data_IF_631356926069
#
_entry.id   IF_631356926069
#
_cell.length_a   1.000
_cell.length_b   1.000
_cell.length_c   1.000
_cell.angle_alpha   90.00
_cell.angle_beta   90.00
_cell.angle_gamma   90.00
#
_symmetry.space_group_name_H-M   'P 1'
#
loop_
_entity.id
_entity.type
_entity.pdbx_description
1 polymer ?
#
# COMPACT_ATOMS: atom_id res chain seq x y z
N UNK A 1 0.19 46.96 6.82
CA UNK A 1 0.18 46.03 5.93
C UNK A 1 1.27 44.69 6.81
N UNK A 2 2.05 45.19 7.43
CA UNK A 2 2.94 44.36 7.62
C UNK A 2 2.52 43.46 9.07
N UNK A 3 1.59 44.07 9.64
CA UNK A 3 0.78 42.99 10.70
C UNK A 3 0.06 42.04 9.99
N UNK A 4 -0.91 42.35 8.76
CA UNK A 4 -1.81 41.39 8.26
C UNK A 4 -0.77 40.75 7.61
N UNK A 5 0.02 40.53 7.20
CA UNK A 5 1.05 39.73 6.74
C UNK A 5 1.59 38.65 7.52
N UNK A 6 2.32 39.09 8.91
CA UNK A 6 2.32 38.21 9.80
C UNK A 6 1.11 37.83 10.13
N UNK A 7 0.07 37.74 10.26
CA UNK A 7 -1.11 37.25 10.90
C UNK A 7 -1.59 36.31 9.95
N UNK A 8 -1.27 36.50 8.47
CA UNK A 8 -1.55 35.35 7.57
C UNK A 8 -0.44 34.78 7.45
N UNK A 9 0.78 34.91 7.78
CA UNK A 9 2.04 34.02 7.57
C UNK A 9 1.63 33.27 8.95
N UNK A 10 1.43 33.17 9.89
CA UNK A 10 1.32 32.74 10.95
C UNK A 10 -0.27 31.76 10.75
N UNK A 11 -1.00 32.07 10.35
CA UNK A 11 -1.99 30.99 9.81
C UNK A 11 -2.21 29.99 8.69
N UNK A 12 -1.32 30.49 8.25
CA UNK A 12 -0.78 30.10 6.79
C UNK A 12 0.50 28.57 7.36
N UNK A 13 1.53 29.08 8.32
CA UNK A 13 2.19 28.11 9.02
C UNK A 13 1.15 27.40 9.96
N UNK A 14 -0.03 27.51 10.49
CA UNK A 14 -0.35 27.03 11.38
C UNK A 14 -1.27 25.35 10.39
N UNK A 15 -2.14 26.39 9.49
CA UNK A 15 -2.39 25.40 8.17
C UNK A 15 -1.91 24.28 8.14
N UNK A 16 -0.19 24.61 7.03
CA UNK A 16 0.64 23.75 6.86
C UNK A 16 1.31 22.82 7.90
N UNK A 17 1.22 23.36 8.79
CA UNK A 17 1.44 22.60 10.65
C UNK A 17 0.15 21.11 10.47
N UNK A 18 -1.09 21.50 10.30
CA UNK A 18 -2.42 20.56 10.50
C UNK A 18 -1.74 19.77 9.56
N UNK A 19 -1.51 20.28 8.08
CA UNK A 19 -2.00 19.56 6.76
C UNK A 19 -0.34 18.91 6.07
N UNK A 20 0.32 18.93 6.92
CA UNK A 20 1.11 18.48 6.66
C UNK A 20 2.40 17.24 7.49
N UNK A 21 1.98 17.48 8.77
CA UNK A 21 2.59 16.64 10.13
C UNK A 21 1.58 15.94 10.51
N UNK A 22 1.70 14.65 11.15
CA UNK A 22 1.27 14.18 12.12
C UNK A 22 2.23 14.21 12.99
N UNK A 23 1.86 15.14 13.96
CA UNK A 23 2.52 15.41 15.49
C UNK A 23 3.56 14.16 15.60
N UNK A 24 4.92 14.45 15.64
CA UNK A 24 6.43 13.72 16.52
C UNK A 24 5.63 13.41 17.77
N UNK A 25 5.23 12.07 18.18
CA UNK A 25 4.98 12.08 19.63
C UNK A 25 6.35 11.33 20.02
N UNK A 26 6.76 12.59 20.64
CA UNK A 26 8.04 11.55 21.60
C UNK A 26 7.66 10.18 22.78
N UNK A 27 8.26 9.13 22.31
CA UNK A 27 7.93 7.76 22.63
C UNK A 27 8.13 8.45 24.58
N UNK A 28 6.87 8.53 25.51
CA UNK A 28 7.15 8.84 27.06
C UNK A 28 6.45 7.54 27.46
N UNK A 29 7.31 6.42 27.27
CA UNK A 29 6.65 5.07 27.95
C UNK A 29 5.39 5.04 29.07
N UNK A 30 4.98 4.82 29.12
CA UNK A 30 3.76 5.68 30.15
C UNK A 30 2.69 5.45 29.05
N UNK A 31 1.59 4.21 28.94
CA UNK A 31 0.15 3.99 28.20
C UNK A 31 -0.47 4.53 29.06
N UNK A 32 -1.23 5.53 28.29
CA UNK A 32 -2.40 6.40 28.33
C UNK A 32 -3.21 5.79 27.07
N UNK A 33 -4.58 5.33 27.48
CA UNK A 33 -5.44 5.11 26.36
C UNK A 33 -6.41 6.40 25.65
N UNK A 34 -5.72 7.15 25.00
CA UNK A 34 -5.92 8.20 23.68
C UNK A 34 -5.31 8.47 22.83
N UNK A 35 -5.95 8.39 21.96
CA UNK A 35 -5.73 8.22 20.49
C UNK A 35 -4.10 8.02 19.92
N UNK A 36 -3.92 6.65 19.67
CA UNK A 36 -2.81 6.63 18.57
C UNK A 36 -2.98 6.83 17.38
N UNK A 37 -2.30 8.13 17.42
CA UNK A 37 -1.68 9.09 15.65
C UNK A 37 -2.16 7.78 15.02
N UNK A 38 -2.16 8.06 13.43
CA UNK A 38 -2.27 7.33 12.22
C UNK A 38 -0.84 6.66 12.13
N UNK A 39 -1.25 4.83 12.05
CA UNK A 39 -0.33 3.96 11.63
C UNK A 39 0.70 4.61 10.66
N UNK A 40 1.78 4.69 10.65
CA UNK A 40 2.72 4.91 10.15
C UNK A 40 2.84 4.13 8.36
N UNK A 41 2.66 5.00 7.82
CA UNK A 41 2.17 3.21 6.43
C UNK A 41 3.41 2.41 6.12
N UNK A 42 3.34 1.46 6.02
CA UNK A 42 4.10 0.04 6.29
C UNK A 42 5.36 0.70 4.99
N UNK A 43 6.82 0.19 5.23
CA UNK A 43 7.70 0.44 4.17
C UNK A 43 6.66 -0.20 2.98
N UNK A 44 6.65 -1.28 2.97
CA UNK A 44 5.73 -2.82 2.24
C UNK A 44 4.83 -2.34 1.78
N UNK A 45 4.09 -1.02 2.35
CA UNK A 45 2.55 -0.70 1.47
C UNK A 45 2.76 0.14 0.44
N UNK A 46 4.39 0.88 0.55
CA UNK A 46 3.99 1.60 -0.98
C UNK A 46 5.24 0.20 -2.23
N UNK A 47 6.37 -0.21 -1.37
CA UNK A 47 7.21 -0.41 -1.94
C UNK A 47 6.80 -2.33 -2.41
N UNK A 48 5.88 -3.17 -1.89
CA UNK A 48 5.54 -4.01 -2.28
C UNK A 48 4.26 -4.83 -2.66
N UNK A 49 4.02 -5.71 -3.41
CA UNK A 49 2.59 -5.94 -3.76
C UNK A 49 1.90 -7.10 -2.71
N UNK A 50 0.97 -7.11 -2.50
CA UNK A 50 0.16 -8.08 -1.51
C UNK A 50 0.24 -9.48 -1.72
N UNK A 51 0.12 -9.40 -3.11
CA UNK A 51 -0.09 -10.67 -3.94
C UNK A 51 1.00 -11.31 -4.46
N UNK A 52 2.16 -10.81 -3.92
CA UNK A 52 3.53 -11.48 -5.10
C UNK A 52 4.80 -11.31 -3.79
N UNK A 53 5.57 -12.12 -3.68
CA UNK A 53 6.95 -11.71 -3.15
C UNK A 53 7.82 -11.44 -4.60
N UNK A 54 7.32 -11.58 -5.50
CA UNK A 54 8.47 -11.10 -6.62
C UNK A 54 8.39 -9.55 -6.93
N UNK A 55 9.44 -8.80 -6.37
CA UNK A 55 9.51 -7.68 -6.14
C UNK A 55 9.59 -7.27 -7.45
N UNK A 56 10.92 -7.87 -8.17
CA UNK A 56 11.34 -7.51 -9.83
C UNK A 56 9.81 -6.94 -10.39
N UNK A 57 8.75 -7.93 -10.54
CA UNK A 57 7.35 -7.77 -11.11
C UNK A 57 6.77 -6.45 -10.59
N UNK A 58 6.89 -5.93 -9.19
CA UNK A 58 6.07 -5.04 -9.11
C UNK A 58 6.81 -3.97 -9.57
N UNK A 59 7.78 -4.00 -8.96
CA UNK A 59 9.19 -2.13 -9.57
C UNK A 59 8.78 -2.15 -11.22
N UNK A 60 8.69 -3.26 -12.02
CA UNK A 60 8.60 -3.12 -13.53
C UNK A 60 7.20 -2.58 -13.63
N UNK A 61 6.26 -3.10 -12.95
CA UNK A 61 4.78 -2.51 -12.53
C UNK A 61 4.72 -0.89 -12.45
N UNK A 62 5.55 -0.50 -11.62
CA UNK A 62 5.46 1.21 -11.30
C UNK A 62 6.07 1.69 -12.38
N UNK A 63 7.15 1.01 -12.91
CA UNK A 63 8.44 1.56 -13.89
C UNK A 63 7.27 2.29 -14.85
N UNK A 64 6.59 1.00 -15.53
CA UNK A 64 5.70 0.71 -16.76
C UNK A 64 4.66 2.00 -16.74
N UNK A 65 4.30 2.38 -15.16
CA UNK A 65 2.74 3.00 -15.46
C UNK A 65 3.44 4.24 -15.10
N UNK A 66 4.69 4.87 -14.79
CA UNK A 66 4.74 6.17 -14.42
C UNK A 66 5.68 6.65 -15.70
N UNK A 67 6.58 5.44 -16.66
CA UNK A 67 6.80 6.00 -18.00
C UNK A 67 5.48 6.40 -18.78
N UNK A 68 4.25 5.71 -19.07
CA UNK A 68 3.04 5.69 -19.51
C UNK A 68 2.17 6.89 -18.94
N UNK A 69 2.10 7.27 -18.24
CA UNK A 69 1.32 8.36 -17.52
C UNK A 69 2.30 9.89 -17.76
N UNK A 70 3.83 9.91 -17.25
CA UNK A 70 4.53 10.82 -17.98
C UNK A 70 4.35 11.55 -19.43
N UNK A 71 4.63 9.83 -20.54
CA UNK A 71 4.73 10.32 -21.47
C UNK A 71 3.03 11.04 -22.22
N UNK A 72 1.91 10.40 -21.49
CA UNK A 72 0.42 11.35 -22.14
C UNK A 72 0.88 12.85 -21.45
N UNK A 73 1.43 12.84 -20.17
CA UNK A 73 1.07 14.32 -19.79
C UNK A 73 2.10 14.96 -20.56
N UNK A 74 3.15 14.54 -21.10
CA UNK A 74 3.92 16.15 -21.68
C UNK A 74 3.55 15.68 -22.91
N UNK A 75 2.93 14.74 -23.67
CA UNK A 75 1.99 14.61 -25.11
C UNK A 75 0.87 15.82 -24.95
N UNK A 76 0.31 15.97 -23.24
CA UNK A 76 -0.88 16.64 -23.14
C UNK A 76 -0.49 18.12 -23.76
N UNK A 77 0.59 18.98 -23.27
CA UNK A 77 0.75 20.38 -22.75
C UNK A 77 0.63 21.18 -24.05
N UNK A 78 1.62 20.39 -25.01
CA UNK A 78 1.17 21.15 -26.49
C UNK A 78 -0.11 21.34 -27.12
N UNK A 79 -0.63 19.99 -26.91
CA UNK A 79 -2.36 19.62 -27.27
C UNK A 79 -3.53 20.42 -26.77
N UNK A 80 -3.30 20.78 -25.25
CA UNK A 80 -3.86 22.01 -24.60
C UNK A 80 -3.41 23.43 -25.00
N UNK A 81 -2.21 23.81 -25.25
CA UNK A 81 -1.79 25.04 -25.26
C UNK A 81 -1.48 25.89 -23.95
N UNK A 82 -1.91 27.04 -23.76
CA UNK A 82 -1.74 28.17 -22.81
C UNK A 82 -2.83 27.89 -21.85
N UNK A 83 -4.07 26.64 -22.40
CA UNK A 83 -4.92 26.40 -21.34
C UNK A 83 -4.70 25.32 -20.68
N UNK A 84 -3.58 24.62 -20.41
CA UNK A 84 -3.76 22.98 -19.89
C UNK A 84 -4.02 23.58 -18.77
N UNK A 85 -3.27 24.45 -18.04
CA UNK A 85 -3.38 24.59 -16.57
C UNK A 85 -5.27 25.20 -16.16
N UNK A 86 -5.98 25.49 -16.76
CA UNK A 86 -7.37 25.62 -16.81
C UNK A 86 -8.46 24.69 -16.37
N UNK A 87 -8.00 23.04 -17.10
CA UNK A 87 -8.81 21.93 -17.12
C UNK A 87 -8.60 21.42 -16.15
N UNK A 88 -9.26 21.11 -15.36
CA UNK A 88 -9.21 20.17 -13.77
C UNK A 88 -8.95 18.77 -13.93
N UNK A 89 -9.58 18.39 -15.44
CA UNK A 89 -8.82 16.62 -15.83
C UNK A 89 -7.17 16.67 -16.18
N UNK A 90 -6.39 18.05 -16.32
CA UNK A 90 -5.23 17.87 -16.31
C UNK A 90 -4.61 17.75 -15.22
N UNK A 91 -4.77 18.63 -13.84
CA UNK A 91 -4.63 18.63 -12.78
C UNK A 91 -4.56 17.13 -11.96
N UNK A 92 -5.67 16.73 -12.16
CA UNK A 92 -6.34 14.73 -11.48
C UNK A 92 -4.45 14.07 -12.46
N UNK A 93 -4.82 14.16 -13.61
CA UNK A 93 -3.92 13.36 -14.50
C UNK A 93 -2.52 14.00 -13.58
N UNK A 94 -1.98 15.08 -13.30
CA UNK A 94 -1.07 15.25 -13.15
C UNK A 94 -0.39 15.04 -11.51
N UNK A 95 -1.65 14.68 -11.10
CA UNK A 95 -1.64 14.10 -9.81
C UNK A 95 -1.36 12.78 -9.78
N UNK A 96 -1.60 12.07 -10.59
CA UNK A 96 -2.19 10.52 -10.97
C UNK A 96 -0.64 10.57 -11.70
N UNK A 97 0.03 10.92 -12.21
CA UNK A 97 1.63 10.54 -12.87
C UNK A 97 2.38 11.51 -11.97
N UNK A 98 2.21 11.67 -10.72
CA UNK A 98 3.19 12.60 -9.80
C UNK A 98 2.98 11.23 -8.64
N UNK A 99 1.32 10.82 -8.72
CA UNK A 99 1.69 8.76 -7.66
C UNK A 99 2.63 8.47 -8.62
N UNK A 100 2.56 7.74 -9.95
CA UNK A 100 3.21 6.59 -10.34
C UNK A 100 4.88 6.58 -10.40
N UNK A 101 5.01 8.29 -10.79
CA UNK A 101 6.59 8.60 -10.77
C UNK A 101 7.17 8.14 -9.01
N UNK A 102 6.36 8.90 -8.45
CA UNK A 102 6.77 8.91 -7.03
C UNK A 102 6.76 7.52 -6.42
N UNK A 103 5.92 6.56 -6.57
CA UNK A 103 5.93 5.08 -6.68
C UNK A 103 6.81 4.48 -7.42
N UNK A 104 7.55 4.69 -8.21
CA UNK A 104 8.66 4.03 -8.77
C UNK A 104 10.13 4.33 -8.79
N UNK A 105 9.78 6.12 -8.01
CA UNK A 105 11.36 5.82 -7.55
C UNK A 105 11.36 5.44 -6.35
N UNK A 106 10.22 5.29 -5.23
CA UNK A 106 10.70 4.86 -3.91
C UNK A 106 11.17 2.76 -4.04
N UNK A 107 9.99 2.40 -5.20
CA UNK A 107 10.49 0.82 -5.39
C UNK A 107 11.64 0.90 -6.15
N UNK A 108 12.42 1.32 -7.15
CA UNK A 108 13.64 1.50 -7.63
C UNK A 108 14.84 1.32 -6.66
N UNK A 109 14.37 2.33 -5.72
CA UNK A 109 15.36 2.97 -4.28
C UNK A 109 15.48 1.48 -4.01
N UNK A 110 14.12 0.69 -2.92
CA UNK A 110 14.09 -0.66 -2.39
C UNK A 110 14.98 -1.69 -2.92
N UNK A 111 14.36 -1.79 -4.43
CA UNK A 111 14.62 -2.90 -4.83
C UNK A 111 16.39 -2.85 -5.25
N UNK A 112 16.95 -1.59 -5.54
CA UNK A 112 18.50 -1.66 -5.67
C UNK A 112 19.52 -1.31 -4.41
N UNK A 113 18.41 -2.20 -3.08
CA UNK A 113 19.25 -2.29 -1.90
C UNK A 113 19.86 -1.11 -1.45
N UNK A 114 19.53 -0.16 -1.24
CA UNK A 114 20.00 1.72 -0.82
C UNK A 114 19.84 1.16 0.68
N UNK A 115 20.86 1.30 1.47
CA UNK A 115 21.67 1.15 2.53
C UNK A 115 20.34 1.44 3.73
N UNK A 116 19.55 2.63 3.55
CA UNK A 116 18.53 3.24 4.19
C UNK A 116 17.60 2.77 3.59
N UNK A 117 16.27 2.11 3.97
CA UNK A 117 15.12 2.78 3.32
C UNK A 117 14.19 3.80 3.07
N UNK A 118 12.75 3.73 2.39
CA UNK A 118 12.37 5.14 2.33
C UNK A 118 12.23 5.64 3.74
N UNK A 119 12.63 6.77 4.32
CA UNK A 119 12.19 7.62 4.75
C UNK A 119 10.84 7.49 5.19
N UNK A 120 10.44 8.14 6.63
CA UNK A 120 8.86 8.17 7.11
C UNK A 120 8.18 8.91 6.53
N UNK A 121 9.04 10.14 5.96
CA UNK A 121 7.94 11.60 5.24
C UNK A 121 8.08 11.29 3.90
N UNK A 122 8.86 10.43 3.19
CA UNK A 122 8.84 9.80 1.55
C UNK A 122 7.52 9.04 1.89
N UNK A 123 7.21 8.06 2.63
CA UNK A 123 6.13 6.87 2.28
C UNK A 123 5.17 8.18 2.64
N UNK A 124 5.10 9.12 3.96
CA UNK A 124 3.84 9.82 3.94
C UNK A 124 3.22 10.79 2.91
N UNK A 125 4.19 11.49 2.36
CA UNK A 125 4.12 12.01 1.00
C UNK A 125 3.73 11.22 -0.32
N UNK A 126 4.46 10.37 -0.33
CA UNK A 126 3.69 9.19 -1.13
C UNK A 126 2.26 8.76 -0.76
N UNK A 127 1.76 8.16 0.42
CA UNK A 127 0.01 8.36 0.54
C UNK A 127 -0.72 9.54 0.49
N UNK A 128 -0.48 10.87 0.58
CA UNK A 128 -0.74 12.13 0.93
C UNK A 128 -1.28 11.89 -1.03
N UNK A 129 -0.46 12.04 -2.21
CA UNK A 129 -0.42 11.77 -3.33
C UNK A 129 -1.76 10.82 -3.97
N UNK A 130 -1.81 9.17 -3.53
CA UNK A 130 -2.21 8.42 -3.50
C UNK A 130 -3.58 8.69 -3.48
N UNK A 131 -3.70 9.47 -2.08
CA UNK A 131 -5.22 9.64 -1.57
C UNK A 131 -5.43 10.81 -2.66
N UNK A 132 -5.26 11.70 -2.59
CA UNK A 132 -5.75 12.30 -3.90
C UNK A 132 -5.99 11.90 -5.33
N UNK A 133 -4.93 11.34 -5.93
CA UNK A 133 -4.89 10.35 -7.18
C UNK A 133 -6.34 9.63 -7.20
N UNK A 134 -6.25 8.92 -6.32
CA UNK A 134 -7.62 7.76 -6.98
C UNK A 134 -8.90 8.34 -7.01
N UNK A 135 -9.31 8.98 -6.06
CA UNK A 135 -10.58 9.48 -5.82
C UNK A 135 -10.64 10.44 -6.99
N UNK A 136 -10.03 11.62 -7.02
CA UNK A 136 -10.14 12.51 -8.16
C UNK A 136 -10.36 11.93 -9.58
N UNK A 137 -9.43 11.40 -9.86
CA UNK A 137 -9.55 10.43 -10.96
C UNK A 137 -10.62 9.38 -11.58
N UNK A 138 -11.34 9.03 -10.40
CA UNK A 138 -12.39 8.34 -10.58
C UNK A 138 -13.42 9.27 -10.60
N UNK A 139 -13.50 10.25 -10.18
CA UNK A 139 -14.07 11.47 -9.99
C UNK A 139 -14.57 12.33 -11.53
N UNK A 140 -13.39 12.46 -12.12
CA UNK A 140 -13.35 13.30 -13.31
C UNK A 140 -13.46 12.28 -14.24
N UNK A 141 -13.15 10.81 -13.99
CA UNK A 141 -13.93 10.18 -15.18
C UNK A 141 -15.11 10.00 -15.74
N UNK A 142 -15.26 9.58 -14.05
CA UNK A 142 -17.44 9.83 -14.01
C UNK A 142 -18.22 10.74 -14.29
N UNK A 143 -17.65 12.31 -14.04
CA UNK A 143 -18.19 13.56 -14.41
C UNK A 143 -17.93 13.32 -15.82
N UNK A 144 -16.51 12.95 -16.75
CA UNK A 144 -17.17 12.93 -18.37
C UNK A 144 -17.62 11.89 -18.69
N UNK A 145 -17.73 10.85 -18.71
CA UNK A 145 -18.54 9.71 -19.19
C UNK A 145 -19.90 9.71 -18.63
N UNK A 146 -20.90 10.57 -18.05
CA UNK A 146 -21.73 10.92 -17.47
C UNK A 146 -22.51 12.39 -17.53
N UNK A 147 -21.28 12.90 -18.53
CA UNK A 147 -21.75 14.17 -18.39
C UNK A 147 -23.40 14.64 -19.38
N UNK A 148 -23.99 15.27 -18.69
CA UNK A 148 -25.23 15.58 -19.88
C UNK A 148 -25.03 16.64 -20.53
N UNK A 149 -23.34 17.13 -20.96
CA UNK A 149 -23.09 17.91 -21.92
C UNK A 149 -22.25 17.01 -22.40
N UNK A 150 -22.26 17.34 -24.08
CA UNK A 150 -21.57 17.07 -25.33
C UNK A 150 -20.29 16.61 -25.23
N UNK A 151 -19.69 15.36 -24.88
CA UNK A 151 -18.27 14.98 -24.43
C UNK A 151 -18.09 14.58 -25.97
N UNK A 152 -16.45 14.29 -26.03
CA UNK A 152 -15.84 13.95 -27.55
C UNK A 152 -15.06 12.44 -27.31
N UNK A 153 -15.97 11.79 -28.12
CA UNK A 153 -15.26 10.27 -28.24
C UNK A 153 -13.93 10.21 -29.03
N UNK A 154 -12.24 9.72 -28.73
CA UNK A 154 -11.55 9.93 -29.48
C UNK A 154 -10.07 9.69 -28.43
N UNK A 155 -9.18 9.06 -29.16
CA UNK A 155 -8.06 8.59 -28.44
C UNK A 155 -7.50 9.58 -26.78
N UNK A 156 -7.51 10.89 -27.36
CA UNK A 156 -7.32 11.67 -26.19
C UNK A 156 -8.19 11.47 -24.75
N UNK A 157 -9.35 11.15 -25.54
CA UNK A 157 -10.58 11.09 -24.37
C UNK A 157 -10.41 10.29 -23.54
N UNK A 158 -10.30 8.72 -24.62
CA UNK A 158 -9.79 7.74 -23.89
C UNK A 158 -8.66 7.21 -23.20
N UNK A 159 -7.73 8.31 -23.43
CA UNK A 159 -6.54 8.28 -22.74
C UNK A 159 -6.63 8.70 -20.90
N UNK A 160 -7.50 10.04 -21.39
CA UNK A 160 -7.32 11.07 -19.80
C UNK A 160 -8.33 10.45 -19.09
N UNK A 161 -9.70 10.09 -19.67
CA UNK A 161 -11.02 9.49 -18.96
C UNK A 161 -10.90 7.82 -18.74
N UNK A 162 -11.08 7.29 -20.02
CA UNK A 162 -11.40 5.99 -19.52
C UNK A 162 -10.06 4.95 -19.27
N UNK A 163 -9.15 4.90 -19.61
CA UNK A 163 -7.71 4.52 -19.25
C UNK A 163 -6.81 4.91 -17.56
N UNK A 164 -7.02 6.73 -17.37
CA UNK A 164 -7.39 7.18 -16.38
C UNK A 164 -7.73 6.37 -15.12
N UNK A 165 -9.48 6.26 -14.60
CA UNK A 165 -9.88 5.48 -14.28
C UNK A 165 -9.68 3.84 -14.09
N UNK A 166 -9.25 3.55 -15.63
CA UNK A 166 -8.66 1.87 -15.36
C UNK A 166 -6.91 1.62 -14.33
N UNK A 167 -6.20 2.55 -14.48
CA UNK A 167 -5.10 2.41 -13.84
C UNK A 167 -5.61 2.87 -12.78
N UNK A 168 -6.54 3.33 -11.76
CA UNK A 168 -6.58 3.28 -10.45
C UNK A 168 -7.49 2.34 -10.29
N UNK A 169 -8.58 1.89 -10.73
CA UNK A 169 -9.03 0.73 -10.17
C UNK A 169 -7.88 -0.74 -10.14
N UNK A 170 -6.80 -0.52 -11.31
CA UNK A 170 -5.68 -1.52 -11.22
C UNK A 170 -4.54 -1.57 -10.19
N UNK A 171 -4.28 -0.05 -9.63
CA UNK A 171 -3.43 -0.05 -8.33
C UNK A 171 -4.12 -0.18 -7.36
N UNK A 172 -5.34 0.66 -7.08
CA UNK A 172 -6.02 0.20 -5.78
C UNK A 172 -5.81 -1.06 -5.49
N UNK A 173 -6.31 -2.24 -6.32
CA UNK A 173 -6.44 -3.80 -6.35
C UNK A 173 -4.97 -3.96 -6.13
N UNK A 174 -3.95 -3.48 -6.65
CA UNK A 174 -2.55 -4.15 -6.86
C UNK A 174 -1.63 -3.60 -6.00
N UNK A 175 -1.75 -2.73 -4.99
CA UNK A 175 -0.57 -2.30 -4.05
C UNK A 175 -0.81 -2.55 -2.95
N UNK A 176 0.10 -2.30 -1.93
CA UNK A 176 -0.15 -2.61 -0.55
C UNK A 176 -1.18 -1.34 0.15
N UNK A 177 -0.55 0.18 -0.34
CA UNK A 177 -1.54 0.98 -0.17
C UNK A 177 -2.62 0.97 0.93
N UNK A 178 -3.32 2.06 2.02
CA UNK A 178 -4.34 1.18 2.81
C UNK A 178 -5.35 2.37 2.44
N UNK A 179 -6.57 2.19 1.90
CA UNK A 179 -7.36 3.61 1.15
C UNK A 179 -7.89 3.23 2.63
N UNK A 180 -8.66 4.23 3.33
CA UNK A 180 -9.53 4.74 4.51
C UNK A 180 -10.46 5.99 4.15
N UNK A 181 -11.75 5.54 5.04
CA UNK A 181 -12.68 6.76 5.14
C UNK A 181 -12.26 8.28 5.77
N UNK A 182 -11.55 8.52 6.88
CA UNK A 182 -10.93 9.44 7.23
C UNK A 182 -9.96 10.40 6.60
N UNK A 183 -9.52 9.69 5.26
CA UNK A 183 -9.05 10.30 4.61
C UNK A 183 -9.38 11.07 3.36
N UNK A 184 -10.84 11.07 3.13
CA UNK A 184 -11.26 11.54 2.57
C UNK A 184 -11.05 13.54 2.58
N UNK A 185 -10.37 13.36 3.23
CA UNK A 185 -10.04 14.99 3.24
C UNK A 185 -8.85 15.78 2.18
N UNK A 186 -8.09 14.89 1.65
CA UNK A 186 -6.72 14.98 0.64
C UNK A 186 -7.94 14.98 -0.55
N UNK A 187 -8.31 14.07 -0.88
CA UNK A 187 -9.19 14.31 -2.48
C UNK A 187 -10.26 15.83 -2.28
N UNK A 188 -10.62 15.89 -1.18
CA UNK A 188 -11.50 17.03 -0.83
C UNK A 188 -10.99 18.35 -0.98
N UNK A 189 -9.96 18.70 -0.53
CA UNK A 189 -8.98 19.58 -0.41
C UNK A 189 -8.02 19.26 -1.87
N UNK A 190 -8.16 18.93 -2.76
CA UNK A 190 -7.22 18.97 -4.15
C UNK A 190 -8.65 19.48 -5.02
N UNK A 191 -9.66 19.44 -4.99
CA UNK A 191 -11.03 19.79 -5.54
C UNK A 191 -11.14 20.91 -4.90
N UNK A 192 -11.48 21.46 -3.81
CA UNK A 192 -11.34 22.82 -2.85
C UNK A 192 -10.05 23.90 -3.74
N UNK A 193 -8.70 23.37 -3.85
CA UNK A 193 -8.22 24.19 -4.40
C UNK A 193 -8.20 24.73 -5.69
N UNK A 194 -8.76 23.24 -6.43
CA UNK A 194 -9.37 23.72 -8.27
C UNK A 194 -10.46 24.90 -8.07
N UNK A 195 -11.48 24.94 -7.26
CA UNK A 195 -12.15 25.78 -6.78
C UNK A 195 -11.93 26.95 -6.74
N UNK A 196 -11.24 27.44 -5.82
CA UNK A 196 -10.44 28.55 -5.48
C UNK A 196 -9.71 29.01 -6.23
N UNK A 197 -8.99 27.77 -8.17
CA UNK A 197 -8.24 28.37 -8.67
C UNK A 197 -9.28 29.16 -9.76
N UNK A 198 -10.33 28.53 -9.97
CA UNK A 198 -11.77 28.84 -11.19
C UNK A 198 -12.08 30.03 -10.43
N UNK A 199 -12.37 30.37 -8.91
CA UNK A 199 -12.77 31.95 -8.51
C UNK A 199 -11.68 32.97 -8.84
N UNK A 200 -10.21 32.73 -8.85
CA UNK A 200 -9.84 33.59 -9.06
C UNK A 200 -9.58 33.63 -10.54
N UNK A 201 -9.66 32.68 -11.40
CA UNK A 201 -9.38 33.09 -12.66
C UNK A 201 -10.64 33.71 -13.10
N UNK A 202 -12.06 33.64 -12.85
CA UNK A 202 -12.94 34.51 -12.80
C UNK A 202 -12.75 35.67 -13.00
N UNK A 203 -12.32 36.24 -11.48
CA UNK A 203 -11.92 37.39 -11.06
C UNK A 203 -10.43 38.12 -11.88
N UNK A 204 -9.91 37.35 -12.28
CA UNK A 204 -9.04 37.99 -13.45
C UNK A 204 -8.92 38.13 -14.51
N UNK A 205 -10.81 37.79 -15.17
CA UNK A 205 -11.43 38.21 -16.63
C UNK A 205 -10.44 37.61 -17.69
N UNK A 206 -10.43 36.55 -16.82
CA UNK A 206 -9.89 35.17 -17.73
C UNK A 206 -10.86 34.43 -18.40
N UNK A 207 -10.59 33.96 -19.88
CA UNK A 207 -11.62 33.72 -20.83
C UNK A 207 -11.97 32.08 -21.03
N UNK A 208 -12.29 31.17 -21.55
CA UNK A 208 -12.80 29.73 -21.82
C UNK A 208 -12.75 29.70 -23.20
N UNK A 209 -12.77 28.23 -23.66
CA UNK A 209 -13.02 28.64 -25.04
C UNK A 209 -13.77 28.65 -26.30
N UNK A 210 -14.86 29.45 -26.32
CA UNK A 210 -15.94 30.03 -26.38
C UNK A 210 -15.74 31.41 -26.35
N UNK A 211 -14.25 32.19 -26.11
CA UNK A 211 -14.13 33.51 -25.65
C UNK A 211 -14.94 34.16 -24.78
N UNK A 212 -15.37 33.41 -23.63
CA UNK A 212 -16.19 34.03 -22.63
C UNK A 212 -15.60 33.54 -20.92
N UNK A 213 -16.27 34.47 -19.99
CA UNK A 213 -15.32 34.59 -18.87
C UNK A 213 -15.56 33.47 -17.43
N UNK A 214 -15.46 32.45 -18.64
CA UNK A 214 -15.73 30.97 -17.67
C UNK A 214 -14.59 29.80 -18.09
N UNK A 215 -14.07 28.95 -17.24
CA UNK A 215 -13.73 27.93 -18.09
C UNK A 215 -15.05 27.02 -18.81
N UNK A 216 -15.14 26.51 -18.30
CA UNK A 216 -16.62 25.79 -18.44
C UNK A 216 -17.83 26.21 -18.52
N UNK A 217 -18.91 26.21 -19.56
CA UNK A 217 -20.00 27.03 -19.53
C UNK A 217 -21.37 26.75 -18.41
N UNK A 218 -20.99 25.53 -18.03
CA UNK A 218 -21.90 24.83 -15.93
C UNK A 218 -21.25 25.46 -15.40
N UNK A 219 -19.97 26.35 -15.48
CA UNK A 219 -19.13 26.99 -13.99
C UNK A 219 -19.30 28.57 -14.56
N UNK A 220 -20.02 28.96 -15.12
CA UNK A 220 -20.29 30.33 -15.40
C UNK A 220 -21.16 31.20 -14.13
N UNK A 221 -20.11 31.99 -13.47
CA UNK A 221 -20.10 32.40 -12.34
C UNK A 221 -20.91 34.30 -12.94
N UNK A 222 -20.85 34.50 -14.07
CA UNK A 222 -21.85 35.82 -14.69
C UNK A 222 -23.48 35.18 -14.66
N UNK A 223 -23.49 34.57 -15.25
CA UNK A 223 -25.05 34.33 -15.61
C UNK A 223 -25.41 33.63 -15.18
N UNK A 224 -25.00 32.42 -14.83
CA UNK A 224 -25.82 31.73 -13.42
C UNK A 224 -24.99 31.24 -12.56
N UNK A 225 -24.60 32.41 -11.11
CA UNK A 225 -23.73 32.28 -10.24
C UNK A 225 -23.85 31.13 -9.62
N UNK A 226 -25.79 31.06 -8.76
CA UNK A 226 -25.96 30.18 -7.84
C UNK A 226 -25.85 28.82 -8.43
N UNK A 227 -25.79 28.68 -9.72
CA UNK A 227 -26.09 27.08 -10.03
C UNK A 227 -24.71 26.69 -10.07
N UNK A 228 -23.36 27.24 -10.71
CA UNK A 228 -22.25 27.07 -10.40
C UNK A 228 -21.33 26.86 -8.92
N UNK A 229 -22.16 27.19 -7.89
CA UNK A 229 -21.75 27.32 -6.84
C UNK A 229 -22.47 25.98 -5.93
N UNK A 230 -23.42 25.72 -6.41
CA UNK A 230 -24.07 24.33 -5.98
C UNK A 230 -23.27 23.12 -6.57
N UNK A 231 -23.05 23.19 -7.95
CA UNK A 231 -22.13 22.58 -8.51
C UNK A 231 -20.83 22.20 -8.25
N UNK A 232 -20.20 23.61 -7.69
CA UNK A 232 -18.48 23.26 -7.32
C UNK A 232 -18.88 22.55 -5.75
N UNK A 233 -19.63 23.33 -4.81
CA UNK A 233 -19.68 22.54 -3.65
C UNK A 233 -20.48 21.48 -3.58
N UNK A 234 -21.17 21.32 -4.42
CA UNK A 234 -21.85 19.49 -4.60
C UNK A 234 -20.67 18.62 -5.25
N UNK A 235 -20.30 18.80 -5.99
CA UNK A 235 -19.10 18.38 -6.67
C UNK A 235 -17.58 18.03 -5.35
N UNK A 236 -17.83 19.18 -4.84
CA UNK A 236 -16.54 19.33 -3.56
C UNK A 236 -16.75 18.02 -2.23
N UNK A 237 -18.25 18.69 -1.74
CA UNK A 237 -18.46 18.05 -0.27
C UNK A 237 -19.49 16.59 -0.54
N UNK A 238 -19.72 16.38 -1.59
CA UNK A 238 -20.99 15.07 -1.94
C UNK A 238 -20.21 14.24 -3.03
N UNK A 239 -19.79 14.43 -4.18
CA UNK A 239 -19.64 13.81 -4.97
C UNK A 239 -17.98 13.18 -5.31
N UNK A 240 -16.98 13.96 -4.98
CA UNK A 240 -15.66 13.72 -4.61
C UNK A 240 -15.71 12.86 -3.31
N UNK A 241 -16.06 12.72 -1.59
CA UNK A 241 -16.44 12.05 -0.86
C UNK A 241 -17.08 10.23 -1.24
N UNK A 242 -18.24 10.72 -2.38
CA UNK A 242 -18.76 9.28 -2.89
C UNK A 242 -17.87 8.46 -3.67
N UNK A 243 -17.26 9.15 -4.58
CA UNK A 243 -15.45 8.26 -5.10
C UNK A 243 -14.65 7.93 -4.32
N UNK A 244 -14.23 8.86 -3.16
CA UNK A 244 -13.65 8.31 -1.82
C UNK A 244 -13.84 6.86 -1.34
N UNK A 245 -15.54 6.56 -1.12
CA UNK A 245 -16.33 5.73 -0.80
C UNK A 245 -15.87 4.45 -1.61
N UNK A 246 -15.91 4.46 -3.02
CA UNK A 246 -15.74 3.68 -3.97
C UNK A 246 -14.20 2.94 -3.88
N UNK A 247 -13.22 3.94 -3.36
CA UNK A 247 -11.82 3.74 -3.38
C UNK A 247 -11.69 2.48 -2.45
N UNK A 248 -12.48 3.32 -1.54
CA UNK A 248 -12.24 2.49 -0.26
C UNK A 248 -12.80 1.11 -0.55
N UNK A 249 -14.16 0.87 -1.12
CA UNK A 249 -14.95 -0.39 -1.19
C UNK A 249 -13.69 -1.22 -2.46
N UNK A 250 -12.88 -0.58 -3.43
CA UNK A 250 -11.87 -1.93 -4.03
C UNK A 250 -10.87 -1.72 -3.34
N UNK A 251 -10.16 -1.11 -2.29
CA UNK A 251 -9.62 -1.33 -1.05
C UNK A 251 -10.07 -2.85 -0.20
N UNK A 252 -11.55 -2.81 0.18
CA UNK A 252 -11.84 -4.04 0.85
C UNK A 252 -11.98 -5.42 -0.03
N UNK A 253 -12.86 -4.71 -1.26
CA UNK A 253 -12.52 -5.73 -2.26
C UNK A 253 -11.38 -6.63 -2.28
N UNK A 254 -10.24 -5.80 -2.76
CA UNK A 254 -8.68 -6.36 -2.75
C UNK A 254 -8.50 -7.24 -1.01
N UNK A 255 -8.51 -7.39 -0.46
CA UNK A 255 -8.49 -7.77 1.08
C UNK A 255 -9.32 -8.99 1.50
N UNK A 256 -10.92 -8.95 0.68
CA UNK A 256 -11.36 -10.42 0.54
C UNK A 256 -10.84 -11.16 -0.59
N UNK A 257 -10.37 -10.59 -1.75
CA UNK A 257 -9.78 -11.28 -2.61
C UNK A 257 -8.34 -11.92 -2.08
N UNK A 258 -7.73 -11.11 -1.34
CA UNK A 258 -6.16 -11.58 -0.67
C UNK A 258 -6.52 -13.51 0.25
N UNK A 259 -7.43 -12.81 0.62
CA UNK A 259 -8.17 -13.78 2.21
C UNK A 259 -8.38 -15.19 1.21
N UNK A 260 -9.32 -14.92 0.48
CA UNK A 260 -9.56 -16.09 -0.92
C UNK A 260 -8.56 -17.12 -1.22
N UNK A 261 -8.00 -15.75 -1.79
CA UNK A 261 -6.65 -16.91 -2.77
C UNK A 261 -5.77 -17.50 -2.21
N UNK A 262 -5.08 -16.91 -0.35
CA UNK A 262 -4.43 -17.58 -0.10
C UNK A 262 -4.39 -18.46 1.37
N UNK A 263 -6.40 -17.97 1.21
CA UNK A 263 -6.64 -19.66 1.57
C UNK A 263 -6.71 -20.80 0.98
N UNK A 264 -7.15 -20.37 -0.80
CA UNK A 264 -6.87 -21.33 -1.73
C UNK A 264 -5.66 -22.04 -1.63
N UNK A 265 -4.75 -21.41 -1.37
CA UNK A 265 -3.18 -22.10 -1.85
C UNK A 265 -3.00 -22.51 -0.21
N UNK A 266 -2.95 -22.28 0.60
CA UNK A 266 -2.73 -22.93 1.55
C UNK A 266 -3.78 -24.40 1.99
N UNK A 267 -4.85 -24.16 1.23
CA UNK A 267 -5.67 -25.21 1.79
C UNK A 267 -4.85 -26.46 0.19
N UNK A 268 -4.78 -25.84 -0.69
CA UNK A 268 -3.91 -27.33 -1.65
C UNK A 268 -2.12 -27.17 -1.23
N UNK A 269 -1.49 -26.49 -0.20
CA UNK A 269 -0.64 -26.87 0.05
C UNK A 269 -0.82 -27.51 1.06
N UNK A 270 -1.63 -27.77 2.19
CA UNK A 270 -2.33 -28.64 2.90
C UNK A 270 -2.67 -30.09 2.02
N UNK A 271 -2.90 -30.08 1.28
CA UNK A 271 -3.72 -31.18 -0.06
C UNK A 271 -2.51 -31.99 -0.78
N UNK A 272 -1.33 -31.29 -0.89
CA UNK A 272 -0.78 -31.74 -1.76
C UNK A 272 0.42 -32.43 -0.75
N UNK A 273 0.86 -31.80 0.58
CA UNK A 273 1.39 -32.71 1.66
C UNK A 273 0.80 -33.91 1.92
N UNK A 274 0.38 -34.88 1.17
CA UNK A 274 -0.49 -35.95 1.30
C UNK A 274 -0.27 -36.31 2.93
N UNK A 275 -1.32 -36.90 3.48
CA UNK A 275 -1.16 -37.86 4.90
C UNK A 275 -0.46 -38.91 4.68
N UNK A 276 0.15 -39.25 3.51
CA UNK A 276 1.60 -40.19 3.47
C UNK A 276 2.67 -39.55 4.04
N UNK A 277 3.70 -38.35 4.72
CA UNK A 277 4.41 -37.86 5.60
C UNK A 277 4.10 -38.45 7.08
N UNK A 278 2.69 -38.33 7.68
CA UNK A 278 2.36 -38.16 8.90
C UNK A 278 2.78 -39.54 9.51
N UNK A 279 2.09 -40.11 8.82
CA UNK A 279 1.86 -42.21 9.19
C UNK A 279 3.55 -42.67 8.89
N UNK A 280 4.14 -42.11 7.69
CA UNK A 280 5.20 -42.94 7.49
C UNK A 280 6.40 -42.75 8.78
N UNK A 281 6.14 -41.11 8.92
CA UNK A 281 7.36 -40.35 10.18
C UNK A 281 6.66 -41.31 11.62
N UNK A 282 5.72 -41.16 11.79
CA UNK A 282 5.27 -41.74 12.97
C UNK A 282 5.20 -43.14 12.92
N UNK A 283 4.97 -43.69 12.11
CA UNK A 283 6.08 -45.49 12.01
C UNK A 283 7.04 -45.37 12.26
N UNK A 284 7.90 -44.45 11.19
CA UNK A 284 9.00 -44.58 11.59
C UNK A 284 10.09 -44.23 12.84
N UNK A 285 9.37 -43.51 13.42
CA UNK A 285 9.91 -42.54 14.63
C UNK A 285 9.69 -43.93 15.84
N UNK A 286 8.44 -44.32 15.60
CA UNK A 286 8.09 -45.67 16.91
C UNK A 286 8.94 -46.87 16.18
N UNK A 287 8.95 -47.17 15.05
CA UNK A 287 9.98 -48.37 14.74
C UNK A 287 11.79 -47.92 15.13
N UNK A 288 12.02 -46.47 15.19
CA UNK A 288 13.59 -46.16 15.69
C UNK A 288 13.32 -46.68 17.09
N UNK A 289 12.42 -45.57 18.02
CA UNK A 289 12.74 -46.04 19.52
C UNK A 289 12.62 -47.05 20.01
N UNK A 290 11.82 -47.87 19.27
CA UNK A 290 11.74 -49.92 19.78
C UNK A 290 12.62 -50.77 19.37
N UNK A 291 13.38 -50.03 18.12
CA UNK A 291 14.99 -50.71 18.14
C UNK A 291 15.97 -49.95 18.80
N UNK A 292 15.56 -48.71 19.25
CA UNK A 292 17.27 -48.29 20.22
C UNK A 292 16.30 -49.07 21.87
N UNK A 293 15.05 -49.15 22.15
CA UNK A 293 15.23 -49.69 23.49
C UNK A 293 15.56 -51.37 23.58
N UNK A 294 15.44 -51.81 22.49
CA UNK A 294 15.92 -53.40 21.89
C UNK A 294 17.21 -53.12 22.13
N UNK A 295 17.93 -52.78 21.36
CA UNK A 295 19.30 -52.54 21.55
C UNK A 295 20.55 -52.13 22.92
N UNK A 296 19.41 -51.15 23.40
CA UNK A 296 19.87 -50.71 25.16
C UNK A 296 19.74 -52.04 26.24
N UNK A 297 18.21 -52.64 26.08
CA UNK A 297 18.29 -53.60 26.66
C UNK A 297 19.28 -55.32 26.70
N UNK A 298 19.19 -55.20 25.64
CA UNK A 298 20.32 -56.12 24.76
C UNK A 298 22.04 -56.05 25.88
N UNK A 299 22.56 -54.52 25.64
CA UNK A 299 23.52 -53.87 25.99
C UNK A 299 23.59 -53.73 27.35
N UNK A 300 22.19 -54.01 28.45
CA UNK A 300 22.00 -53.62 29.62
C UNK A 300 22.58 -55.42 30.34
N UNK A 301 21.93 -56.13 29.77
CA UNK A 301 21.86 -57.55 30.04
C UNK A 301 23.35 -58.10 29.17
N UNK A 302 23.88 -57.98 28.90
CA UNK A 302 25.71 -58.38 28.67
C UNK A 302 26.47 -57.55 29.95
N UNK A 303 26.14 -56.71 29.99
CA UNK A 303 26.89 -55.44 31.26
C UNK A 303 26.46 -56.18 32.39
N UNK A 304 25.57 -56.70 32.56
CA UNK A 304 24.89 -57.37 33.67
C UNK A 304 26.31 -59.12 34.04
N UNK A 305 25.75 -59.54 32.75
CA UNK A 305 26.20 -60.99 32.34
C UNK A 305 28.28 -61.03 33.09
N UNK A 306 29.00 -59.71 32.67
CA UNK A 306 30.34 -59.35 32.33
C UNK A 306 30.63 -58.80 33.83
N UNK A 307 29.60 -58.37 34.61
CA UNK A 307 29.58 -57.91 36.11
C UNK A 307 29.65 -59.37 37.10
N UNK A 308 28.82 -59.92 36.59
CA UNK A 308 28.61 -61.49 37.47
C UNK A 308 30.01 -62.17 37.39
N UNK A 309 29.81 -62.56 36.48
CA UNK A 309 31.50 -63.29 35.84
C UNK A 309 32.80 -63.02 36.28
N UNK A 310 32.83 -61.38 36.69
CA UNK A 310 34.28 -60.60 37.23
C UNK A 310 33.90 -60.65 38.47
N UNK A 311 32.69 -60.78 39.20
CA UNK A 311 32.71 -61.28 40.73
C UNK A 311 33.07 -62.87 41.25
N UNK A 312 32.82 -63.65 40.67
CA UNK A 312 33.08 -65.12 40.61
C UNK A 312 34.33 -65.35 40.64
N UNK A 313 34.97 -64.53 39.76
CA UNK A 313 36.73 -64.62 39.12
C UNK A 313 37.56 -64.08 40.75
N UNK A 314 37.33 -63.62 41.43
CA UNK A 314 37.96 -62.96 43.00
C UNK A 314 37.97 -63.24 44.45
N UNK A 315 36.54 -64.22 44.58
CA UNK A 315 36.66 -64.99 45.57
C UNK A 315 37.22 -66.56 45.79
N UNK A 316 37.95 -67.15 45.08
CA UNK A 316 38.22 -68.29 45.07
C UNK A 316 39.99 -68.44 45.33
N UNK A 317 40.66 -67.42 46.47
CA UNK A 317 41.93 -67.82 46.43
C UNK A 317 42.02 -67.59 48.41
N UNK A 318 41.98 -68.85 49.13
CA UNK A 318 42.56 -69.61 50.22
C UNK A 318 42.47 -71.05 50.31
N UNK A 319 42.77 -71.56 50.60
CA UNK A 319 44.88 -72.13 51.26
C UNK A 319 45.18 -73.62 50.70
N UNK A 320 46.51 -73.78 50.97
CA UNK A 320 46.86 -74.91 50.83
C UNK A 320 48.17 -75.27 52.17
N UNK A 321 48.08 -76.70 52.81
CA UNK A 321 49.36 -76.63 53.91
C UNK A 321 50.42 -77.26 52.94
N UNK A 322 51.75 -76.98 53.68
CA UNK A 322 52.84 -77.30 53.50
C UNK A 322 53.03 -78.59 53.74
N UNK A 323 54.11 -79.14 52.64
CA UNK A 323 55.38 -80.28 53.38
C UNK A 323 56.47 -80.17 52.57
N UNK A 324 57.86 -80.83 53.36
CA UNK A 324 58.67 -80.40 52.78
C UNK A 324 59.12 -81.80 52.31
N UNK A 325 60.21 -81.59 50.76
CA UNK A 325 61.01 -82.71 51.00
C UNK A 325 62.04 -82.59 49.92
N UNK A 326 63.38 -82.66 50.19
CA UNK A 326 64.33 -82.14 49.19
C UNK A 326 64.73 -81.29 48.49
#
# INVERSE_FOLDING_TARGET
MTFVLRSIRQALQKLAGCLVWPCRVKDTGKGLPGYTGEPIPDRTDLTATPWSSNQKLFVTYRVVCAVFTLAILIWSVPTDSNRWITFYSNWVYSTLTLHFCWSAVVCLKEYRKSHDGPSERTLYIGWVIYDMAMATNLTVSAEYWFSPWPVTIGLRSILRHGLNSLMVAVDVLLCGIPSRLNRVVYPVLHQGIYCVFVVLYWLGGFRGYDGKQYIYSFADLNTVPLQTVIIMVGNTFIVMPVFHVVVCALYRLRLKLLKKFRSKNAYEAVKRKPMQTIETEVVHGKFKEISAAQTLGQWIAVKRLFYHLKGEARNSSHSYPKNNWF
#
